data_IF_566699442431
#
_entry.id   IF_566699442431
#
_cell.length_a   1.000
_cell.length_b   1.000
_cell.length_c   1.000
_cell.angle_alpha   90.00
_cell.angle_beta   90.00
_cell.angle_gamma   90.00
#
_symmetry.space_group_name_H-M   'P 1'
#
loop_
_entity.id
_entity.type
_entity.pdbx_description
1 polymer ?
#
# COMPACT_ATOMS: atom_id res chain seq x y z
N UNK A 1 14.50 -37.85 -20.39
CA UNK A 1 13.60 -36.85 -21.25
C UNK A 1 12.51 -36.71 -19.83
N UNK A 2 12.85 -36.39 -18.54
CA UNK A 2 12.83 -35.82 -16.89
C UNK A 2 11.85 -34.67 -17.17
N UNK A 3 10.13 -35.21 -17.67
CA UNK A 3 8.89 -34.29 -17.65
C UNK A 3 9.05 -33.20 -16.53
N UNK A 4 9.42 -32.36 -16.54
CA UNK A 4 9.13 -30.99 -14.83
C UNK A 4 7.79 -31.16 -14.89
N UNK A 5 7.27 -31.50 -14.01
CA UNK A 5 5.81 -31.18 -13.61
C UNK A 5 6.08 -29.60 -12.85
N UNK A 6 4.91 -29.06 -14.13
CA UNK A 6 4.60 -27.62 -13.84
C UNK A 6 3.82 -27.76 -12.12
N UNK A 7 5.38 -27.09 -11.33
CA UNK A 7 4.37 -26.77 -9.71
C UNK A 7 3.11 -25.41 -10.34
N UNK A 8 2.07 -25.47 -10.18
CA UNK A 8 0.90 -24.82 -9.59
C UNK A 8 1.06 -23.33 -8.84
N UNK A 9 1.38 -23.02 -8.95
CA UNK A 9 2.39 -21.64 -8.12
C UNK A 9 1.16 -21.12 -7.84
N UNK A 10 0.36 -21.33 -7.09
CA UNK A 10 -0.84 -20.57 -6.76
C UNK A 10 -0.48 -19.06 -6.49
N UNK A 11 -0.79 -18.21 -7.07
CA UNK A 11 -1.04 -16.99 -6.94
C UNK A 11 -1.59 -16.35 -5.85
N UNK A 12 -1.49 -15.84 -4.78
CA UNK A 12 -1.98 -15.19 -3.48
C UNK A 12 -1.92 -14.09 -3.80
N UNK A 13 -1.18 -13.30 -4.36
CA UNK A 13 -1.52 -11.40 -4.43
C UNK A 13 -2.31 -11.38 -5.47
N UNK A 14 -3.17 -11.14 -5.34
CA UNK A 14 -4.39 -10.24 -6.22
C UNK A 14 -4.29 -9.82 -8.00
N UNK A 15 -4.65 -10.32 -8.70
CA UNK A 15 -3.97 -10.00 -10.24
C UNK A 15 -3.76 -8.80 -10.34
N UNK A 16 -4.57 -7.76 -10.00
CA UNK A 16 -4.09 -6.12 -10.36
C UNK A 16 -3.11 -6.02 -9.91
N UNK A 17 -2.45 -6.37 -8.90
CA UNK A 17 -1.17 -6.19 -7.85
C UNK A 17 -0.09 -6.44 -8.86
N UNK A 18 -0.38 -7.58 -9.07
CA UNK A 18 1.12 -8.60 -10.19
C UNK A 18 1.36 -8.00 -11.67
N UNK A 19 0.28 -7.33 -12.03
CA UNK A 19 0.46 -6.48 -13.02
C UNK A 19 0.62 -5.51 -13.41
N UNK A 20 0.31 -4.73 -12.22
CA UNK A 20 0.98 -3.30 -11.79
C UNK A 20 2.48 -3.60 -11.79
N UNK A 21 2.66 -4.05 -10.91
CA UNK A 21 4.34 -4.60 -10.23
C UNK A 21 5.41 -4.99 -11.65
N UNK A 22 4.36 -6.23 -12.31
CA UNK A 22 5.27 -6.41 -13.61
C UNK A 22 5.29 -5.03 -14.57
N UNK A 23 4.07 -4.13 -14.74
CA UNK A 23 4.13 -3.38 -15.81
C UNK A 23 5.39 -1.89 -15.00
N UNK A 24 5.43 -2.15 -13.80
CA UNK A 24 6.30 -1.06 -13.63
C UNK A 24 8.43 -1.80 -13.04
N UNK A 25 8.24 -2.98 -13.70
CA UNK A 25 9.22 -3.74 -13.88
C UNK A 25 9.75 -4.00 -12.27
N UNK A 26 8.97 -3.84 -11.19
CA UNK A 26 8.95 -4.26 -10.02
C UNK A 26 9.27 -5.81 -9.32
N UNK A 27 10.16 -6.16 -8.88
CA UNK A 27 10.62 -7.96 -8.51
C UNK A 27 10.00 -7.46 -6.94
N UNK A 28 8.99 -8.67 -7.10
CA UNK A 28 8.79 -9.15 -5.39
C UNK A 28 8.46 -10.69 -5.29
N UNK A 29 8.29 -10.36 -3.88
CA UNK A 29 7.83 -12.24 -3.63
C UNK A 29 7.18 -11.94 -2.58
N UNK A 30 5.80 -13.04 -2.58
CA UNK A 30 4.94 -13.50 -2.19
C UNK A 30 5.25 -13.76 -0.70
N UNK A 31 4.67 -12.97 0.78
CA UNK A 31 5.09 -13.03 1.37
C UNK A 31 3.63 -13.50 2.67
N UNK A 32 3.20 -14.73 2.72
CA UNK A 32 1.95 -14.66 3.95
C UNK A 32 1.93 -13.95 5.27
N UNK A 33 1.24 -12.75 5.41
CA UNK A 33 1.35 -12.06 6.88
C UNK A 33 1.11 -12.88 8.19
N UNK A 34 2.16 -12.69 8.82
CA UNK A 34 2.21 -13.48 10.18
C UNK A 34 2.73 -12.62 11.23
N UNK A 35 2.90 -12.84 12.55
CA UNK A 35 3.38 -11.78 13.49
C UNK A 35 4.77 -11.79 13.92
N UNK A 36 5.59 -12.35 13.36
CA UNK A 36 7.26 -12.29 13.05
C UNK A 36 7.99 -11.54 12.24
N UNK A 37 6.73 -10.88 11.15
CA UNK A 37 7.22 -9.68 10.21
C UNK A 37 7.54 -8.87 10.90
N UNK A 38 8.48 -8.21 10.70
CA UNK A 38 9.18 -6.60 11.19
C UNK A 38 7.84 -5.77 10.95
N UNK A 39 7.42 -5.25 11.61
CA UNK A 39 6.11 -4.02 11.79
C UNK A 39 6.80 -2.66 10.85
N UNK A 40 8.09 -2.43 11.35
CA UNK A 40 8.74 -1.08 10.48
C UNK A 40 8.97 -1.55 8.96
N UNK A 41 9.19 -2.64 8.43
CA UNK A 41 8.68 -3.33 6.61
C UNK A 41 7.28 -2.96 6.45
N UNK A 42 6.38 -3.48 7.17
CA UNK A 42 5.28 -4.21 6.79
C UNK A 42 4.84 -1.98 6.69
N UNK A 43 4.43 -2.11 5.46
CA UNK A 43 3.55 -0.38 5.04
C UNK A 43 2.30 -0.10 5.46
N UNK A 44 1.50 0.69 6.12
CA UNK A 44 0.27 1.11 6.37
C UNK A 44 0.16 2.58 4.77
N UNK A 45 -1.39 1.88 4.67
CA UNK A 45 -1.73 3.06 3.45
C UNK A 45 -2.96 3.90 4.07
N UNK A 46 -2.97 4.72 4.33
CA UNK A 46 -3.86 5.46 4.52
C UNK A 46 -4.53 6.80 3.63
N UNK A 47 -5.62 6.57 3.06
CA UNK A 47 -6.02 7.68 2.25
C UNK A 47 -6.66 8.96 2.86
N UNK A 48 -6.39 9.99 2.86
CA UNK A 48 -7.04 11.14 3.65
C UNK A 48 -7.38 12.27 2.93
N UNK A 49 -8.00 13.46 3.09
CA UNK A 49 -8.68 14.31 1.92
C UNK A 49 -9.09 15.66 2.69
N UNK A 50 -9.47 16.58 2.02
CA UNK A 50 -10.14 17.86 2.19
C UNK A 50 -10.75 18.41 0.78
N UNK A 51 -11.26 19.39 0.59
CA UNK A 51 -12.01 20.18 -0.20
C UNK A 51 -10.88 19.86 -1.84
N UNK A 52 -9.32 20.46 -1.33
CA UNK A 52 -8.90 20.01 -2.61
C UNK A 52 -8.48 18.50 -3.48
N UNK A 53 -8.43 18.01 -2.47
CA UNK A 53 -8.63 16.40 -3.10
C UNK A 53 -8.54 15.32 -1.84
N UNK A 54 -7.84 13.80 -2.44
CA UNK A 54 -7.03 12.80 -1.66
C UNK A 54 -5.85 12.67 -1.42
N UNK A 55 -5.03 12.46 -0.49
CA UNK A 55 -4.06 12.64 -0.14
C UNK A 55 -3.39 11.19 0.05
N UNK A 56 -2.98 10.43 -0.50
CA UNK A 56 -2.27 8.70 0.09
C UNK A 56 -0.67 9.16 1.37
N UNK A 57 -0.72 8.36 2.21
CA UNK A 57 0.24 8.62 3.39
C UNK A 57 1.06 6.92 3.37
N UNK A 58 1.86 6.54 3.61
CA UNK A 58 2.23 5.57 3.09
C UNK A 58 3.59 5.47 4.62
N UNK A 59 3.16 4.79 5.42
CA UNK A 59 4.21 4.55 7.15
C UNK A 59 4.23 3.26 7.75
N UNK A 60 5.09 2.99 8.28
CA UNK A 60 5.62 1.99 8.96
C UNK A 60 3.90 1.27 10.05
N UNK A 61 3.93 0.50 9.68
CA UNK A 61 2.91 -0.66 11.00
C UNK A 61 3.36 -0.17 12.47
N UNK A 62 4.49 0.12 12.95
CA UNK A 62 4.88 0.31 13.96
C UNK A 62 4.83 1.77 14.63
N UNK A 63 3.57 2.38 14.04
CA UNK A 63 3.71 3.91 14.10
C UNK A 63 2.44 4.24 13.90
N UNK A 64 2.07 5.45 14.52
CA UNK A 64 0.94 5.94 13.86
C UNK A 64 0.53 7.39 13.57
N UNK A 65 -0.48 7.85 12.54
CA UNK A 65 -0.23 8.56 11.77
C UNK A 65 -1.07 9.78 12.12
N UNK A 66 0.04 10.83 12.48
CA UNK A 66 0.04 12.20 12.90
C UNK A 66 -0.93 13.34 12.05
N UNK A 67 -2.06 13.50 11.86
CA UNK A 67 -2.81 14.57 11.26
C UNK A 67 -2.39 15.88 11.43
N UNK A 68 -1.80 15.96 12.62
CA UNK A 68 -1.27 17.80 13.01
C UNK A 68 -0.55 18.13 12.56
N UNK A 69 0.43 16.99 12.44
CA UNK A 69 1.66 16.74 11.65
C UNK A 69 2.02 17.14 10.02
N UNK A 70 1.20 16.52 9.47
CA UNK A 70 0.41 16.74 8.11
C UNK A 70 0.33 18.09 7.91
N UNK A 71 -1.00 18.58 8.70
CA UNK A 71 -1.15 20.01 8.75
C UNK A 71 -0.25 20.84 8.55
N UNK A 72 0.62 20.80 9.44
CA UNK A 72 1.58 22.03 9.37
C UNK A 72 2.73 21.10 8.20
N UNK A 73 2.95 20.31 7.62
CA UNK A 73 3.87 20.08 6.77
C UNK A 73 3.22 20.46 5.22
N UNK A 74 1.82 19.95 5.05
CA UNK A 74 0.95 20.67 3.69
C UNK A 74 0.42 21.80 4.02
N UNK A 75 0.26 22.27 4.66
CA UNK A 75 -1.08 23.58 5.00
C UNK A 75 -2.24 23.27 4.51
N UNK A 76 -2.59 21.51 5.08
CA UNK A 76 -4.20 21.25 4.63
C UNK A 76 -4.59 20.73 5.77
N UNK A 77 -6.14 20.90 5.91
CA UNK A 77 -6.99 20.44 7.12
C UNK A 77 -7.10 18.80 6.43
N UNK A 78 -6.81 17.75 6.60
CA UNK A 78 -6.57 16.38 5.85
C UNK A 78 -7.70 15.56 7.14
N UNK A 79 -8.76 15.07 6.51
CA UNK A 79 -9.34 13.90 7.32
C UNK A 79 -9.25 12.55 6.62
N UNK A 80 -9.69 11.56 7.55
CA UNK A 80 -9.74 10.19 6.61
C UNK A 80 -11.07 9.78 5.80
N UNK A 81 -10.37 9.56 4.38
CA UNK A 81 -11.66 8.98 4.10
C UNK A 81 -12.66 8.39 4.16
N UNK A 82 -13.99 8.64 4.29
CA UNK A 82 -14.86 7.40 4.76
C UNK A 82 -15.14 6.30 4.22
N UNK A 83 -15.06 5.36 5.21
CA UNK A 83 -14.73 3.66 4.88
C UNK A 83 -15.70 3.35 3.78
N UNK A 84 -16.88 3.68 3.54
CA UNK A 84 -17.42 2.88 2.06
C UNK A 84 -17.15 3.88 1.16
N UNK A 85 -16.22 4.80 1.21
CA UNK A 85 -15.96 5.58 -0.31
C UNK A 85 -14.42 4.81 -0.58
N UNK A 86 -13.53 4.38 0.63
CA UNK A 86 -12.65 3.46 0.25
C UNK A 86 -12.86 2.43 -0.01
N UNK A 87 -13.77 1.74 0.29
CA UNK A 87 -14.45 0.28 0.06
C UNK A 87 -15.10 0.64 -1.11
N UNK A 88 -15.59 1.17 -2.03
CA UNK A 88 -16.21 1.28 -3.71
C UNK A 88 -14.90 1.33 -3.98
N UNK A 89 -13.67 2.14 -3.83
CA UNK A 89 -12.29 2.57 -4.49
C UNK A 89 -11.95 0.63 -4.89
N UNK A 90 -11.95 0.67 -3.60
CA UNK A 90 -11.24 -0.94 -3.32
C UNK A 90 -11.57 -2.53 -4.55
N UNK A 91 -13.24 -2.20 -4.42
CA UNK A 91 -13.59 -3.08 -4.79
C UNK A 91 -13.86 -3.09 -6.13
N UNK A 92 -13.80 -1.66 -7.10
CA UNK A 92 -13.91 -2.02 -8.17
C UNK A 92 -11.79 -2.45 -8.93
N UNK A 93 -11.23 -2.01 -8.39
CA UNK A 93 -10.02 -3.50 -7.99
C UNK A 93 -9.92 -4.69 -7.72
N UNK A 94 -11.29 -5.19 -7.15
CA UNK A 94 -11.21 -6.51 -6.11
C UNK A 94 -10.19 -6.59 -5.24
N UNK A 95 -9.97 -5.54 -4.53
CA UNK A 95 -9.44 -5.42 -3.27
C UNK A 95 -10.24 -5.33 -1.74
N UNK A 96 -9.35 -5.86 -0.97
CA UNK A 96 -9.84 -5.89 0.02
C UNK A 96 -9.14 -4.40 1.48
N UNK A 97 -7.90 -4.53 0.62
CA UNK A 97 -7.61 -3.84 1.73
C UNK A 97 -6.61 -2.53 0.51
N UNK A 98 -6.01 -1.55 1.36
CA UNK A 98 -5.81 -0.47 0.42
C UNK A 98 -4.29 -0.85 0.39
N UNK A 99 -3.55 -1.24 -0.19
CA UNK A 99 -1.89 -1.48 -0.53
C UNK A 99 -1.25 -0.16 -0.35
N UNK A 100 0.13 -0.09 0.07
CA UNK A 100 1.22 0.73 -0.44
C UNK A 100 1.70 1.06 -1.76
N UNK A 101 1.00 0.26 -2.75
CA UNK A 101 0.94 1.38 -4.20
C UNK A 101 0.91 2.35 -4.94
N UNK A 102 1.12 3.71 -4.82
CA UNK A 102 0.72 5.28 -4.90
C UNK A 102 -0.09 4.90 -6.82
N UNK A 103 0.69 4.37 -7.46
CA UNK A 103 -0.05 3.84 -8.56
C UNK A 103 -1.32 3.46 -8.76
N UNK A 104 -1.85 2.74 -7.82
CA UNK A 104 -3.39 2.66 -7.71
C UNK A 104 -4.21 3.48 -7.59
N UNK A 105 -3.49 4.53 -6.93
CA UNK A 105 -4.27 5.85 -6.60
C UNK A 105 -4.05 6.69 -7.66
N UNK A 106 -4.69 8.07 -8.17
CA UNK A 106 -4.34 9.32 -8.96
C UNK A 106 -4.06 10.12 -7.89
N UNK A 107 -3.65 9.91 -6.45
CA UNK A 107 -3.42 10.83 -5.36
C UNK A 107 -1.96 10.79 -6.16
N UNK A 108 -1.89 12.59 -5.15
CA UNK A 108 -0.34 12.49 -4.42
C UNK A 108 -0.14 11.66 -3.57
N UNK A 109 1.24 11.20 -3.23
CA UNK A 109 1.71 10.22 -2.38
C UNK A 109 2.75 11.29 -1.40
N UNK A 110 2.33 11.17 0.32
CA UNK A 110 3.43 11.57 0.97
C UNK A 110 3.97 9.96 1.60
N UNK A 111 5.27 9.89 1.86
CA UNK A 111 5.86 8.94 2.74
C UNK A 111 7.04 9.23 3.86
N UNK A 112 7.17 8.48 5.04
CA UNK A 112 7.57 8.46 6.31
C UNK A 112 8.82 8.10 5.97
N UNK A 113 9.90 8.65 6.04
CA UNK A 113 11.20 8.06 5.70
C UNK A 113 11.79 7.30 6.62
N UNK A 114 11.56 6.63 7.08
CA UNK A 114 11.67 5.36 8.29
C UNK A 114 11.57 4.26 7.15
N UNK A 115 10.35 4.25 6.41
CA UNK A 115 10.30 3.05 5.20
C UNK A 115 11.85 2.79 4.77
N UNK A 116 12.37 4.16 4.20
CA UNK A 116 13.59 4.27 3.08
C UNK A 116 14.96 3.44 4.18
N UNK A 117 15.06 2.92 5.22
CA UNK A 117 15.44 2.38 6.42
C UNK A 117 15.46 0.79 6.15
N UNK A 118 14.58 0.39 5.85
CA UNK A 118 14.08 -0.85 5.55
C UNK A 118 15.47 -1.46 4.25
N UNK A 119 15.32 -2.81 3.82
CA UNK A 119 16.19 -3.04 2.88
C UNK A 119 15.06 -3.44 1.77
N UNK A 120 13.81 -3.96 2.18
CA UNK A 120 12.49 -4.33 1.94
C UNK A 120 11.26 -3.90 2.68
N UNK A 121 10.31 -3.57 1.40
CA UNK A 121 8.84 -3.35 2.33
C UNK A 121 8.15 -4.60 2.24
N UNK A 122 6.93 -4.51 2.94
CA UNK A 122 6.18 -5.47 2.59
C UNK A 122 4.89 -4.94 2.78
#
# INVERSE_FOLDING_TARGET
MTEVAHVNDSHHAPPVIRQLLEKLAISYNEVMDDKSLPPARKVQAVLVEDAVGALLILFPQSQLLDLSRITELTGRQLTAVPHERLARMLTKHNLQVLPGLPALTSSPCLYDDRLLQEPTLL
#
